data_IF_191549670427
#
_entry.id   IF_191549670427
#
_cell.length_a   1.000
_cell.length_b   1.000
_cell.length_c   1.000
_cell.angle_alpha   90.00
_cell.angle_beta   90.00
_cell.angle_gamma   90.00
#
_symmetry.space_group_name_H-M   'P 1'
#
loop_
_entity.id
_entity.type
_entity.pdbx_description
1 polymer ?
#
# COMPACT_ATOMS: atom_id res chain seq x y z
N UNK A 1 -19.49 -8.33 0.87
CA UNK A 1 -19.34 -7.23 1.02
C UNK A 1 -18.08 -6.36 1.14
N UNK A 2 -17.71 -5.85 0.02
CA UNK A 2 -16.38 -4.75 0.02
C UNK A 2 -15.97 -4.17 1.01
N UNK A 3 -14.91 -4.37 1.47
CA UNK A 3 -14.46 -4.17 2.75
C UNK A 3 -13.90 -2.62 2.89
N UNK A 4 -14.47 -2.28 3.81
CA UNK A 4 -14.41 -0.59 3.48
C UNK A 4 -13.04 0.10 3.39
N UNK A 5 -11.88 -0.50 3.63
CA UNK A 5 -10.68 0.34 3.38
C UNK A 5 -10.77 0.19 1.88
N UNK A 6 -11.01 -0.92 1.34
CA UNK A 6 -11.07 -0.64 -0.24
C UNK A 6 -11.88 0.20 -0.96
N UNK A 7 -12.75 0.86 -0.49
CA UNK A 7 -13.93 1.65 -0.78
C UNK A 7 -12.43 3.60 -0.69
N UNK A 8 -12.03 3.13 0.75
CA UNK A 8 -11.25 4.45 0.75
C UNK A 8 -9.68 4.26 0.01
N UNK A 9 -9.00 3.03 -0.04
CA UNK A 9 -7.97 3.42 -1.14
C UNK A 9 -8.52 3.70 -3.07
N UNK A 10 -9.81 3.39 -2.93
CA UNK A 10 -10.24 3.50 -4.50
C UNK A 10 -10.66 5.33 -4.57
N UNK A 11 -11.63 5.76 -3.37
CA UNK A 11 -11.87 6.90 -3.69
C UNK A 11 -10.96 7.99 -3.44
N UNK A 12 -9.73 7.50 -2.62
CA UNK A 12 -8.50 8.11 -2.81
C UNK A 12 -7.43 8.32 -4.32
N UNK A 13 -7.71 6.98 -4.79
CA UNK A 13 -7.34 6.83 -5.86
C UNK A 13 -7.44 7.99 -7.00
N UNK A 14 -9.10 8.00 -7.34
CA UNK A 14 -9.72 8.83 -8.06
C UNK A 14 -9.66 10.18 -7.66
N UNK A 15 -8.95 10.54 -6.48
CA UNK A 15 -9.08 11.88 -6.08
C UNK A 15 -7.57 12.05 -6.00
N UNK A 16 -6.19 11.59 -6.46
CA UNK A 16 -5.01 11.84 -6.75
C UNK A 16 -4.75 11.80 -8.45
N UNK A 17 -5.85 10.98 -9.12
CA UNK A 17 -5.67 10.48 -11.00
C UNK A 17 -6.47 11.93 -10.64
N UNK A 18 -7.43 12.60 -9.92
CA UNK A 18 -7.68 14.41 -10.75
C UNK A 18 -6.70 15.18 -9.96
N UNK A 19 -6.03 15.23 -8.97
CA UNK A 19 -4.73 16.09 -9.01
C UNK A 19 -3.90 15.34 -9.78
N UNK A 20 -3.48 14.42 -10.25
CA UNK A 20 -2.58 14.83 -11.44
C UNK A 20 -3.01 15.11 -12.77
N UNK A 21 -4.14 15.34 -13.20
CA UNK A 21 -5.05 15.91 -14.29
C UNK A 21 -5.23 17.36 -14.19
N UNK A 22 -5.13 17.81 -12.95
CA UNK A 22 -5.21 19.19 -12.29
C UNK A 22 -6.76 19.65 -12.84
N UNK A 23 -7.91 18.08 -12.00
CA UNK A 23 -9.06 18.55 -12.22
C UNK A 23 -9.54 18.14 -11.12
N UNK A 24 -10.92 18.38 -11.12
CA UNK A 24 -11.80 17.92 -9.76
C UNK A 24 -11.66 19.71 -8.50
N UNK A 25 -12.28 19.11 -7.17
CA UNK A 25 -12.10 20.20 -6.32
C UNK A 25 -11.66 19.82 -5.02
N UNK A 26 -10.34 19.78 -5.36
CA UNK A 26 -9.59 18.80 -4.33
C UNK A 26 -8.72 19.85 -3.20
N UNK A 27 -8.69 20.01 -2.08
CA UNK A 27 -8.27 20.83 -1.43
C UNK A 27 -6.49 20.87 -1.27
N UNK A 28 -5.84 19.29 -1.22
CA UNK A 28 -4.88 19.11 -1.31
C UNK A 28 -4.22 19.46 -2.63
N UNK A 29 -2.86 20.37 -2.95
CA UNK A 29 -1.88 20.78 -4.07
C UNK A 29 -0.70 20.15 -3.64
N UNK A 30 0.01 18.96 -5.11
CA UNK A 30 1.03 18.60 -5.22
C UNK A 30 2.25 19.83 -4.94
N UNK A 31 3.13 18.97 -4.32
CA UNK A 31 4.14 20.40 -3.89
C UNK A 31 4.97 20.38 -5.21
N UNK A 32 5.74 21.51 -5.56
CA UNK A 32 6.23 21.39 -6.58
C UNK A 32 7.96 21.76 -6.43
N UNK A 33 8.70 20.66 -6.83
CA UNK A 33 10.23 20.62 -6.77
C UNK A 33 10.52 21.90 -7.24
N UNK A 34 12.21 22.02 -6.94
CA UNK A 34 12.86 23.37 -7.52
C UNK A 34 12.66 23.83 -9.22
N UNK A 35 12.66 22.43 -10.04
CA UNK A 35 12.36 22.31 -11.73
C UNK A 35 10.85 22.33 -11.60
N UNK A 36 10.26 22.93 -11.16
CA UNK A 36 8.99 23.05 -11.19
C UNK A 36 8.13 21.55 -11.47
N UNK A 37 8.63 20.63 -11.41
CA UNK A 37 7.86 18.95 -11.34
C UNK A 37 7.17 19.17 -10.38
N UNK A 38 6.12 18.56 -10.10
CA UNK A 38 5.46 18.03 -8.97
C UNK A 38 6.19 16.96 -8.39
N UNK A 39 6.41 17.06 -7.09
CA UNK A 39 6.83 16.37 -5.92
C UNK A 39 6.09 14.72 -5.80
N UNK A 40 6.16 14.12 -6.74
CA UNK A 40 5.60 13.04 -6.45
C UNK A 40 5.84 11.93 -5.15
N UNK A 41 5.32 11.86 -4.32
CA UNK A 41 5.45 11.06 -3.57
C UNK A 41 4.40 10.07 -2.87
N UNK A 42 4.34 9.11 -1.76
CA UNK A 42 3.05 8.11 -0.43
C UNK A 42 2.26 9.15 -0.32
N UNK A 43 2.84 10.45 0.75
CA UNK A 43 2.60 11.67 0.97
C UNK A 43 1.33 12.26 0.69
N UNK A 44 1.10 12.42 -0.51
CA UNK A 44 -0.23 13.55 -0.49
C UNK A 44 -1.53 12.07 -0.63
N UNK A 45 -1.12 10.87 -0.98
CA UNK A 45 -1.90 9.63 -1.05
C UNK A 45 -2.43 9.39 0.65
N UNK A 46 -1.55 9.46 1.37
CA UNK A 46 -1.70 9.11 2.53
C UNK A 46 -2.70 10.28 3.19
N UNK A 47 -2.29 11.63 2.70
CA UNK A 47 -3.48 12.44 3.13
C UNK A 47 -4.96 12.30 2.58
N UNK A 48 -5.24 11.91 1.51
CA UNK A 48 -6.17 11.78 0.77
C UNK A 48 -6.64 10.21 1.09
N UNK A 49 -6.22 9.50 1.68
CA UNK A 49 -7.10 8.21 2.31
C UNK A 49 -7.14 8.10 3.50
N UNK A 50 -6.43 9.45 4.64
CA UNK A 50 -6.60 9.56 5.78
C UNK A 50 -8.18 10.66 5.55
N UNK A 51 -8.27 11.56 4.68
CA UNK A 51 -9.67 12.30 4.44
C UNK A 51 -10.57 11.60 4.34
N UNK A 52 -10.31 10.26 3.97
CA UNK A 52 -11.55 9.49 3.47
C UNK A 52 -11.94 8.85 4.33
N UNK A 53 -10.82 8.04 5.28
CA UNK A 53 -11.42 7.35 6.64
C UNK A 53 -11.92 8.09 7.79
N UNK A 54 -11.64 9.53 7.76
CA UNK A 54 -12.56 9.99 8.52
C UNK A 54 -13.67 10.66 8.47
N UNK A 55 -13.95 10.72 6.95
CA UNK A 55 -15.18 10.88 6.81
C UNK A 55 -16.39 9.69 6.34
N UNK A 56 -15.47 8.53 6.21
CA UNK A 56 -16.28 7.44 6.18
C UNK A 56 -16.00 6.32 7.07
N UNK A 57 -15.60 6.32 7.75
CA UNK A 57 -15.83 5.58 9.31
C UNK A 57 -16.29 6.03 10.40
N UNK A 58 -17.35 5.20 11.13
CA UNK A 58 -17.43 5.23 12.34
C UNK A 58 -17.08 4.00 13.29
N UNK A 59 -16.76 4.43 14.63
CA UNK A 59 -16.51 3.90 15.63
C UNK A 59 -14.73 3.19 15.22
N UNK A 60 -14.17 3.53 14.19
CA UNK A 60 -12.59 3.22 13.98
C UNK A 60 -11.90 4.56 14.19
N UNK A 61 -10.59 4.05 14.47
CA UNK A 61 -9.22 4.98 14.88
C UNK A 61 -8.65 4.08 14.30
N UNK A 62 -7.71 5.44 13.62
CA UNK A 62 -6.20 5.59 13.24
C UNK A 62 -4.82 5.76 14.07
N UNK A 63 -4.07 5.39 13.73
CA UNK A 63 -2.37 5.78 13.75
C UNK A 63 -1.43 5.76 12.97
N UNK A 64 -0.72 6.97 13.22
CA UNK A 64 0.04 6.78 12.21
C UNK A 64 1.54 6.96 12.78
N UNK A 65 2.30 6.09 11.77
CA UNK A 65 4.02 5.92 11.96
C UNK A 65 3.88 4.85 13.14
N UNK A 66 3.37 3.70 13.83
CA UNK A 66 3.02 2.78 14.18
C UNK A 66 4.15 1.93 14.44
N UNK A 67 4.46 1.62 15.48
CA UNK A 67 6.04 0.78 15.86
C UNK A 67 5.09 -0.26 15.57
N UNK A 68 6.06 -1.28 14.92
CA UNK A 68 5.41 -2.66 14.92
C UNK A 68 5.84 -3.22 15.93
N UNK A 69 4.87 -4.40 16.41
CA UNK A 69 5.09 -5.40 17.52
C UNK A 69 6.10 -5.79 17.53
N UNK A 70 7.15 -6.67 16.24
CA UNK A 70 8.31 -7.23 16.44
C UNK A 70 9.27 -6.17 15.94
N UNK A 71 10.63 -6.93 16.06
CA UNK A 71 11.90 -6.18 16.19
C UNK A 71 12.52 -6.91 14.84
N UNK A 72 13.07 -6.16 14.15
CA UNK A 72 13.62 -6.58 12.25
C UNK A 72 14.90 -6.50 12.49
N UNK A 73 15.61 -7.23 11.49
CA UNK A 73 17.26 -6.60 10.84
C UNK A 73 16.79 -6.17 9.53
N UNK A 74 17.42 -4.91 9.25
CA UNK A 74 17.24 -4.44 7.79
C UNK A 74 18.57 -4.20 7.20
N UNK A 75 19.07 -4.75 7.56
CA UNK A 75 21.27 -4.44 6.94
C UNK A 75 20.85 -4.65 4.92
N UNK A 76 21.62 -4.22 4.76
CA UNK A 76 21.92 -3.67 3.53
C UNK A 76 22.10 -4.84 2.34
N UNK A 77 22.60 -5.52 3.20
CA UNK A 77 22.69 -6.77 2.39
C UNK A 77 22.23 -8.17 2.77
N UNK A 78 21.97 -8.08 3.96
CA UNK A 78 21.01 -9.23 4.08
C UNK A 78 19.39 -8.96 3.73
N UNK A 79 18.52 -10.39 3.73
CA UNK A 79 17.38 -10.02 3.58
C UNK A 79 16.49 -9.55 5.12
N UNK A 80 15.68 -8.80 4.81
CA UNK A 80 15.30 -8.57 5.89
C UNK A 80 14.33 -9.71 6.79
N UNK A 81 14.76 -9.69 8.10
CA UNK A 81 14.22 -10.60 8.93
C UNK A 81 13.72 -10.38 9.73
N UNK A 82 12.82 -10.81 11.01
CA UNK A 82 12.96 -11.12 12.43
C UNK A 82 14.03 -11.29 13.15
N UNK A 83 14.43 -10.09 14.02
CA UNK A 83 15.32 -10.57 14.96
C UNK A 83 15.09 -9.68 16.18
N UNK A 84 15.40 -10.55 17.08
CA UNK A 84 14.40 -10.17 18.82
C UNK A 84 15.63 -9.00 19.52
N UNK A 85 17.27 -8.86 18.57
CA UNK A 85 17.83 -7.75 18.83
C UNK A 85 17.84 -6.88 18.10
N UNK A 86 16.92 -6.72 16.95
CA UNK A 86 16.82 -5.87 15.60
C UNK A 86 16.20 -4.38 16.32
N UNK A 87 15.49 -4.24 15.69
CA UNK A 87 15.02 -2.56 15.93
C UNK A 87 13.35 -2.60 15.69
N UNK A 88 12.95 -1.96 15.63
CA UNK A 88 10.91 -1.47 15.15
C UNK A 88 10.98 -1.33 14.29
N UNK A 89 10.36 -1.59 13.71
CA UNK A 89 10.09 -0.92 12.32
C UNK A 89 8.51 -0.28 12.53
N UNK A 90 8.07 0.77 11.62
CA UNK A 90 7.16 1.85 11.90
C UNK A 90 5.58 1.16 10.59
N UNK A 91 4.69 1.25 10.87
CA UNK A 91 3.49 0.90 10.01
C UNK A 91 3.15 2.26 9.65
N UNK A 92 2.71 2.58 8.27
CA UNK A 92 2.45 4.01 7.93
C UNK A 92 1.11 4.22 8.10
N UNK A 93 0.03 3.81 8.34
CA UNK A 93 -1.13 3.32 9.09
C UNK A 93 -1.67 2.25 9.56
N UNK A 94 -2.04 2.10 11.19
CA UNK A 94 -3.01 1.21 11.89
C UNK A 94 -4.39 1.66 12.13
N UNK A 95 -5.02 0.85 11.78
CA UNK A 95 -6.55 1.04 12.36
C UNK A 95 -6.95 0.47 13.22
N UNK A 96 -7.68 0.18 13.93
CA UNK A 96 -7.89 0.35 15.33
C UNK A 96 -9.36 -0.04 15.57
N UNK A 97 -10.45 -0.93 16.11
CA UNK A 97 -11.33 -1.31 16.63
C UNK A 97 -11.36 -0.96 17.90
N UNK A 98 -12.22 -1.15 18.96
CA UNK A 98 -12.71 -1.24 19.94
C UNK A 98 -13.31 -2.39 20.46
N UNK A 99 -12.61 -3.09 21.19
CA UNK A 99 -13.28 -4.52 21.01
C UNK A 99 -12.96 -4.76 23.27
N UNK A 100 -14.16 -5.53 23.81
CA UNK A 100 -13.79 -6.23 24.83
C UNK A 100 -12.92 -4.87 25.97
N UNK A 101 -13.38 -3.88 25.51
CA UNK A 101 -12.44 -2.71 26.48
C UNK A 101 -11.57 -2.33 26.15
N UNK A 102 -10.56 -2.46 25.15
CA UNK A 102 -9.56 -2.24 24.66
C UNK A 102 -9.21 -2.34 22.75
N UNK A 103 -8.55 -0.95 22.51
CA UNK A 103 -8.42 -0.95 20.96
C UNK A 103 -7.13 -1.92 20.28
N UNK A 104 -7.67 -2.44 19.71
CA UNK A 104 -7.42 -3.59 18.81
C UNK A 104 -6.84 -3.47 17.53
N UNK A 105 -5.51 -3.99 16.99
CA UNK A 105 -5.20 -3.34 15.70
C UNK A 105 -6.26 -4.08 14.47
N UNK A 106 -6.94 -3.61 13.58
CA UNK A 106 -7.64 -4.06 12.57
C UNK A 106 -7.10 -4.79 11.46
N UNK A 107 -6.29 -3.21 10.91
CA UNK A 107 -5.73 -3.36 9.66
C UNK A 107 -4.42 -2.54 9.58
N UNK A 108 -3.31 -3.09 8.84
CA UNK A 108 -2.02 -2.42 8.48
C UNK A 108 -2.23 -1.97 7.14
N UNK A 109 -1.58 -0.49 7.04
CA UNK A 109 -1.42 0.03 5.59
C UNK A 109 -0.36 0.73 5.40
N UNK A 110 0.68 0.01 4.69
CA UNK A 110 2.04 0.55 4.10
C UNK A 110 1.61 1.54 2.60
N UNK A 111 2.08 2.23 2.54
CA UNK A 111 2.41 3.05 1.23
C UNK A 111 3.84 2.96 0.78
N UNK A 112 3.62 2.92 -0.76
CA UNK A 112 5.01 2.71 -2.06
C UNK A 112 4.79 3.77 -2.82
N UNK A 113 5.55 4.71 -3.28
CA UNK A 113 5.75 5.00 -4.82
C UNK A 113 6.83 4.98 -5.66
N UNK A 114 6.70 4.98 -6.78
CA UNK A 114 7.90 4.92 -8.30
C UNK A 114 7.77 3.50 -7.71
N UNK A 115 9.10 3.01 -8.99
CA UNK A 115 9.37 1.47 -9.22
C UNK A 115 10.64 1.52 -8.36
N UNK A 116 10.20 1.48 -6.75
CA UNK A 116 12.09 1.11 -6.01
C UNK A 116 12.00 -0.21 -5.65
N UNK A 117 13.33 -0.21 -5.45
CA UNK A 117 13.94 -1.28 -5.23
C UNK A 117 13.35 -2.52 -4.38
N UNK A 118 13.53 -3.94 -4.34
CA UNK A 118 12.74 -5.12 -4.34
C UNK A 118 12.26 -5.17 -2.93
N UNK A 119 13.92 -4.92 -2.20
CA UNK A 119 14.34 -4.93 -0.73
C UNK A 119 13.53 -4.14 -0.02
N UNK A 120 12.75 -2.88 -0.65
CA UNK A 120 11.74 -1.75 -0.35
C UNK A 120 10.55 -2.53 0.47
N UNK A 121 10.21 -3.19 -0.53
CA UNK A 121 9.03 -3.72 -0.53
C UNK A 121 9.03 -4.66 0.28
N UNK A 122 9.38 -5.68 -0.16
CA UNK A 122 10.10 -7.07 0.70
C UNK A 122 9.83 -6.66 2.44
N UNK A 123 10.60 -5.65 2.60
CA UNK A 123 10.37 -5.03 4.19
C UNK A 123 9.20 -4.89 4.97
N UNK A 124 8.27 -4.20 3.87
CA UNK A 124 7.15 -3.42 4.26
C UNK A 124 6.57 -4.75 4.15
N UNK A 125 5.88 -5.71 3.28
CA UNK A 125 5.18 -6.95 3.14
C UNK A 125 6.19 -7.88 4.65
N UNK A 126 6.90 -7.94 4.94
CA UNK A 126 7.10 -8.65 5.91
C UNK A 126 6.40 -7.67 7.00
N UNK A 127 6.75 -6.52 7.52
CA UNK A 127 5.77 -5.74 8.16
C UNK A 127 4.61 -6.38 8.38
N UNK A 128 4.08 -6.27 7.38
CA UNK A 128 2.39 -6.48 6.80
C UNK A 128 2.11 -7.87 7.71
N UNK A 129 2.99 -8.85 7.27
CA UNK A 129 2.74 -9.88 7.36
C UNK A 129 2.91 -10.89 8.31
N UNK A 130 3.70 -10.52 9.41
CA UNK A 130 3.70 -10.58 10.85
C UNK A 130 3.69 -9.24 11.92
N UNK A 131 2.30 -8.35 11.57
CA UNK A 131 2.74 -7.00 11.79
C UNK A 131 1.95 -7.10 13.45
N UNK A 132 1.32 -8.38 13.72
CA UNK A 132 0.13 -8.42 14.86
C UNK A 132 0.57 -9.89 15.85
N UNK A 133 -0.02 -9.81 16.56
CA UNK A 133 0.52 -11.04 18.33
C UNK A 133 -0.72 -11.29 18.82
N UNK A 134 -0.77 -12.07 19.15
CA UNK A 134 -1.57 -12.55 20.69
C UNK A 134 -3.08 -12.77 19.69
N UNK A 135 -3.95 -11.81 20.72
CA UNK A 135 -5.46 -11.76 20.33
C UNK A 135 -6.03 -10.54 19.43
N UNK A 136 -5.12 -9.89 18.84
CA UNK A 136 -5.42 -8.70 17.79
C UNK A 136 -6.39 -9.53 16.78
N UNK A 137 -7.33 -8.61 16.29
CA UNK A 137 -8.47 -8.79 15.13
C UNK A 137 -7.99 -9.30 13.83
N UNK A 138 -6.85 -8.37 13.63
CA UNK A 138 -5.59 -8.91 12.33
C UNK A 138 -6.29 -9.49 10.97
N UNK A 139 -7.31 -8.81 9.98
CA UNK A 139 -8.21 -9.21 8.97
C UNK A 139 -7.36 -9.44 8.11
N UNK A 140 -7.46 -8.26 7.33
CA UNK A 140 -6.59 -8.21 6.07
C UNK A 140 -5.55 -7.01 5.85
N UNK A 141 -4.13 -7.07 5.32
CA UNK A 141 -3.70 -5.96 5.73
C UNK A 141 -2.93 -5.74 3.96
N UNK A 142 -2.70 -4.12 3.90
CA UNK A 142 -2.95 -3.15 2.62
C UNK A 142 -1.55 -2.65 2.46
N UNK A 143 -0.52 -3.17 0.86
CA UNK A 143 0.28 -2.72 0.48
C UNK A 143 -0.54 -1.52 -0.90
N UNK A 144 -0.22 -0.62 -0.73
CA UNK A 144 -0.83 0.39 -1.82
C UNK A 144 0.34 1.24 -2.52
N UNK A 145 1.08 0.76 -3.81
CA UNK A 145 1.99 0.93 -4.46
C UNK A 145 1.55 1.71 -5.70
N UNK A 146 1.77 3.05 -5.46
CA UNK A 146 1.90 4.30 -6.47
C UNK A 146 2.82 4.16 -7.56
N UNK A 147 2.40 4.47 -8.58
CA UNK A 147 3.16 4.37 -10.02
C UNK A 147 2.84 5.75 -10.92
N UNK A 148 3.50 6.85 -10.49
CA UNK A 148 3.08 7.70 -11.13
C UNK A 148 3.59 7.66 -12.62
N UNK A 149 4.42 7.22 -13.20
CA UNK A 149 5.25 6.97 -14.79
C UNK A 149 5.71 5.80 -14.47
N UNK A 150 4.90 4.90 -15.81
CA UNK A 150 4.92 3.55 -16.26
C UNK A 150 5.12 3.42 -17.89
N UNK A 151 5.98 2.40 -18.13
CA UNK A 151 5.80 2.43 -19.40
C UNK A 151 5.56 0.35 -19.62
N UNK A 152 5.80 -0.62 -20.42
CA UNK A 152 5.45 -1.84 -20.39
C UNK A 152 6.69 -2.73 -19.75
N UNK A 153 8.02 -1.82 -19.80
CA UNK A 153 8.77 -2.80 -18.76
C UNK A 153 8.86 -2.43 -17.36
N UNK A 154 8.34 -1.00 -17.04
CA UNK A 154 7.93 -0.64 -15.81
C UNK A 154 6.99 -1.46 -15.07
N UNK A 155 5.87 -1.98 -15.73
CA UNK A 155 4.34 -3.32 -15.47
C UNK A 155 5.85 -4.49 -15.50
N UNK A 156 6.50 -5.13 -16.46
CA UNK A 156 6.31 -6.07 -16.05
C UNK A 156 7.60 -6.51 -15.07
N UNK A 157 8.39 -5.16 -14.99
CA UNK A 157 9.66 -5.65 -14.02
C UNK A 157 8.94 -4.93 -12.56
N UNK A 158 7.95 -4.58 -12.08
CA UNK A 158 6.53 -4.60 -11.05
C UNK A 158 6.05 -6.16 -10.96
N UNK A 159 5.49 -7.13 -11.36
CA UNK A 159 4.99 -8.09 -11.67
C UNK A 159 5.89 -8.96 -11.52
N UNK A 160 7.04 -9.03 -12.01
CA UNK A 160 8.35 -9.77 -11.60
C UNK A 160 8.54 -10.02 -10.26
N UNK A 161 9.15 -8.73 -9.67
CA UNK A 161 9.10 -8.41 -8.46
C UNK A 161 8.14 -8.69 -7.08
N UNK A 162 6.75 -8.83 -7.33
CA UNK A 162 6.06 -8.99 -6.68
C UNK A 162 5.36 -10.48 -6.36
N UNK A 163 5.42 -11.53 -8.03
CA UNK A 163 6.08 -12.92 -7.74
C UNK A 163 7.02 -13.19 -7.05
N UNK A 164 8.35 -13.02 -7.46
CA UNK A 164 9.21 -13.35 -6.33
C UNK A 164 9.04 -13.15 -4.73
N UNK A 165 8.12 -11.86 -4.44
CA UNK A 165 8.48 -11.16 -2.87
C UNK A 165 7.15 -12.56 -2.39
N UNK A 166 6.43 -12.93 -3.28
CA UNK A 166 5.16 -14.12 -2.91
C UNK A 166 6.23 -14.90 -2.43
N UNK A 167 6.97 -15.67 -3.10
CA UNK A 167 7.45 -16.86 -3.06
C UNK A 167 8.60 -17.13 -1.45
N UNK A 168 9.45 -15.43 -1.34
CA UNK A 168 10.20 -15.05 -0.52
C UNK A 168 9.78 -14.84 0.95
N UNK A 169 8.16 -14.48 0.84
CA UNK A 169 7.13 -13.86 2.15
C UNK A 169 6.21 -15.23 2.62
N UNK A 170 6.03 -15.56 2.09
CA UNK A 170 4.80 -17.01 2.37
C UNK A 170 5.12 -18.39 3.52
N UNK A 171 4.23 -17.37 4.76
CA UNK A 171 4.30 -18.17 5.63
C UNK A 171 3.47 -18.88 5.82
N UNK A 172 2.97 -20.15 6.61
CA UNK A 172 1.98 -20.77 6.64
C UNK A 172 1.30 -19.91 8.14
N UNK A 173 1.19 -19.16 8.31
CA UNK A 173 0.52 -18.54 9.12
C UNK A 173 0.04 -17.25 9.23
N UNK A 174 0.94 -16.82 8.01
CA UNK A 174 0.63 -15.45 7.36
C UNK A 174 -0.77 -15.16 6.46
N UNK A 175 -1.52 -14.26 7.17
CA UNK A 175 -2.66 -13.63 6.56
C UNK A 175 -3.00 -12.52 5.67
N UNK A 176 -3.95 -12.42 5.14
CA UNK A 176 -4.64 -11.95 3.48
C UNK A 176 -3.73 -10.48 3.55
N UNK A 177 -2.81 -10.45 2.67
CA UNK A 177 -2.36 -9.27 2.20
C UNK A 177 -2.56 -8.75 0.70
N UNK A 178 -3.66 -7.62 0.88
CA UNK A 178 -4.04 -7.01 -0.70
C UNK A 178 -3.08 -6.27 -1.15
N UNK A 179 -2.55 -6.26 -1.87
CA UNK A 179 -2.00 -5.18 -2.83
C UNK A 179 -2.51 -4.35 -4.17
N UNK A 180 -2.41 -3.24 -3.96
CA UNK A 180 -2.74 -2.15 -4.84
C UNK A 180 -2.22 -1.84 -5.55
N UNK A 181 -1.92 -1.50 -7.19
CA UNK A 181 -0.56 -1.09 -8.12
C UNK A 181 -1.65 -0.23 -8.74
N UNK A 182 -1.79 1.02 -8.34
CA UNK A 182 -1.76 2.51 -8.91
C UNK A 182 -1.04 3.04 -10.23
N UNK A 183 -1.31 3.47 -11.39
CA UNK A 183 -0.77 3.96 -12.06
C UNK A 183 -1.27 5.13 -12.81
N UNK A 184 -1.04 6.13 -11.74
CA UNK A 184 -1.58 7.55 -11.95
C UNK A 184 -1.57 8.29 -13.17
N UNK A 185 -0.69 8.19 -13.90
CA UNK A 185 -0.95 8.56 -15.45
C UNK A 185 -1.15 7.85 -16.37
N UNK A 186 -1.37 6.23 -16.52
CA UNK A 186 -1.60 5.59 -17.03
C UNK A 186 -0.22 4.80 -17.16
N UNK A 187 -0.02 4.20 -18.44
CA UNK A 187 1.36 3.18 -18.94
C UNK A 187 1.50 3.59 -20.21
N UNK A 188 2.87 4.63 -20.43
CA UNK A 188 3.36 4.23 -21.70
C UNK A 188 3.11 4.02 -22.69
N UNK A 189 2.99 3.88 -24.14
CA UNK A 189 2.91 2.82 -24.96
C UNK A 189 2.27 1.70 -25.22
N UNK A 190 0.99 1.82 -23.97
CA UNK A 190 0.02 0.81 -23.66
C UNK A 190 -1.07 1.29 -23.41
N UNK A 191 -2.16 0.84 -23.88
CA UNK A 191 -3.27 1.68 -24.43
C UNK A 191 -3.97 1.90 -22.89
N UNK A 192 -3.49 2.05 -22.27
CA UNK A 192 -4.25 2.11 -20.71
C UNK A 192 -4.08 3.46 -19.70
N UNK A 193 -4.97 3.74 -19.53
CA UNK A 193 -5.98 4.69 -19.15
C UNK A 193 -5.59 4.64 -17.68
N UNK A 194 -4.86 5.89 -17.03
CA UNK A 194 -5.07 5.88 -14.91
C UNK A 194 -6.26 4.91 -14.80
N UNK A 195 -5.27 4.07 -13.66
CA UNK A 195 -6.11 2.92 -12.86
C UNK A 195 -5.44 2.27 -11.86
N UNK A 196 -6.24 1.01 -11.81
CA UNK A 196 -5.21 0.27 -10.73
C UNK A 196 -5.24 -1.28 -11.09
N UNK A 197 -4.68 -2.04 -10.25
CA UNK A 197 -4.60 -3.73 -10.06
C UNK A 197 -4.73 -3.98 -8.42
N UNK A 198 -5.92 -5.01 -8.39
CA UNK A 198 -5.30 -5.07 -7.37
C UNK A 198 -5.69 -7.11 -6.81
N UNK A 199 -4.79 -7.47 -6.11
CA UNK A 199 -4.42 -8.89 -6.14
C UNK A 199 -4.16 -9.05 -4.70
N UNK A 200 -4.68 -10.40 -4.33
CA UNK A 200 -4.08 -11.16 -3.63
C UNK A 200 -2.70 -11.56 -3.23
N UNK A 201 -1.86 -10.91 -2.86
CA UNK A 201 -0.48 -11.44 -2.63
C UNK A 201 -0.18 -12.70 -2.90
N UNK A 202 -1.29 -13.93 -1.80
CA UNK A 202 -0.31 -15.11 -1.55
C UNK A 202 -1.79 -16.15 -2.86
N UNK A 203 -2.82 -15.44 -3.76
CA UNK A 203 -3.40 -15.99 -4.36
C UNK A 203 -2.45 -15.98 -5.32
N UNK A 204 -1.54 -14.86 -5.82
CA UNK A 204 -0.77 -14.31 -7.28
C UNK A 204 -1.37 -13.09 -7.79
N UNK A 205 -0.59 -12.77 -8.52
CA UNK A 205 -0.81 -11.76 -10.08
C UNK A 205 -1.46 -12.44 -10.86
N UNK A 206 -2.79 -12.58 -11.60
CA UNK A 206 -3.09 -12.89 -12.41
C UNK A 206 -2.80 -12.06 -13.73
N UNK A 207 -1.27 -12.77 -14.12
CA UNK A 207 -0.64 -11.81 -15.09
C UNK A 207 -1.25 -11.83 -16.50
N UNK A 208 -2.03 -12.81 -16.52
CA UNK A 208 -3.12 -13.12 -17.74
C UNK A 208 -3.95 -12.02 -18.27
N UNK A 209 -4.22 -10.90 -17.13
CA UNK A 209 -5.52 -10.13 -16.90
C UNK A 209 -4.98 -9.12 -16.81
N UNK A 210 -4.17 -8.28 -17.47
CA UNK A 210 -3.90 -6.61 -17.44
C UNK A 210 -4.84 -5.74 -18.20
N UNK A 211 -5.88 -6.81 -18.77
CA UNK A 211 -7.13 -6.22 -19.34
C UNK A 211 -8.33 -5.69 -18.27
N UNK A 212 -8.12 -6.04 -16.81
CA UNK A 212 -9.12 -6.03 -15.34
C UNK A 212 -8.42 -5.03 -14.92
N UNK A 213 -7.83 -3.69 -15.11
CA UNK A 213 -7.63 -2.73 -14.29
C UNK A 213 -9.08 -2.16 -14.59
N UNK A 214 -9.59 -1.93 -13.05
CA UNK A 214 -10.57 -1.27 -12.89
C UNK A 214 -10.15 0.24 -12.89
N UNK A 215 -10.99 1.11 -13.53
CA UNK A 215 -10.76 2.51 -13.92
C UNK A 215 -11.79 3.15 -12.45
N UNK A 216 -10.41 3.68 -12.12
CA UNK A 216 -10.77 4.51 -10.58
C UNK A 216 -11.93 5.74 -10.60
#
# INVERSE_FOLDING_TARGET
MKNVVDLIIRSAFRDLIEMEQESGNIKLIYPQLRNKHKRQSEQEFKQLFIDHFCRTTEGLKYSVETPTLNSYSFKKEEKPALDENGRSGNIDLCIHQYVGNEWKRLHLVEFKAHNIPEVHIEKDLLKLSVGFKGDELNKINYLVHLIYTADQRTLDSLIEKYDKLKSAINRPEQKQITVYLLFASGVKNVPLSPGYYVFDLFEGIDVQNYKNMEQA
#
